data_IF_586018141396
#
_entry.id   IF_586018141396
#
_cell.length_a   1.000
_cell.length_b   1.000
_cell.length_c   1.000
_cell.angle_alpha   90.00
_cell.angle_beta   90.00
_cell.angle_gamma   90.00
#
_symmetry.space_group_name_H-M   'P 1'
#
loop_
_entity.id
_entity.type
_entity.pdbx_description
1 polymer ?
#
# COMPACT_ATOMS: atom_id res chain seq x y z
N UNK A 1 2.74 -2.33 -33.40
CA UNK A 1 1.71 -2.25 -32.13
C UNK A 1 1.63 -3.92 -31.56
N UNK A 2 1.42 -4.70 -32.01
CA UNK A 2 1.42 -6.27 -31.46
C UNK A 2 2.35 -6.39 -30.30
N UNK A 3 3.75 -5.89 -30.63
CA UNK A 3 5.57 -6.17 -30.28
C UNK A 3 4.97 -5.45 -29.06
N UNK A 4 4.24 -4.61 -28.83
CA UNK A 4 4.03 -4.24 -26.67
C UNK A 4 4.02 -5.65 -26.28
N UNK A 5 2.98 -6.46 -26.66
CA UNK A 5 2.50 -7.82 -26.24
C UNK A 5 3.83 -8.71 -25.90
N UNK A 6 5.19 -8.78 -26.69
CA UNK A 6 6.44 -9.78 -26.40
C UNK A 6 7.31 -9.34 -25.37
N UNK A 7 7.18 -8.17 -24.81
CA UNK A 7 7.78 -7.76 -23.92
C UNK A 7 7.00 -8.15 -22.16
N UNK A 8 7.41 -9.30 -21.31
CA UNK A 8 7.30 -9.62 -20.28
C UNK A 8 7.10 -8.68 -18.86
N UNK A 9 7.98 -7.57 -19.21
CA UNK A 9 7.16 -6.38 -18.39
C UNK A 9 5.87 -5.79 -18.45
N UNK A 10 5.52 -5.69 -19.72
CA UNK A 10 4.52 -5.00 -20.70
C UNK A 10 3.25 -6.09 -19.92
N UNK A 11 3.39 -7.24 -20.18
CA UNK A 11 2.31 -7.93 -19.79
C UNK A 11 2.04 -8.14 -18.08
N UNK A 12 3.05 -8.29 -17.37
CA UNK A 12 3.24 -8.56 -16.35
C UNK A 12 2.28 -6.73 -15.81
N UNK A 13 2.37 -5.53 -16.39
CA UNK A 13 2.03 -4.31 -15.95
C UNK A 13 0.64 -4.47 -16.17
N UNK A 14 -0.16 -4.58 -17.79
CA UNK A 14 -1.14 -4.84 -17.88
C UNK A 14 -2.02 -5.38 -17.06
N UNK A 15 -1.16 -6.87 -16.84
CA UNK A 15 -2.20 -7.64 -15.73
C UNK A 15 -2.86 -7.23 -14.35
N UNK A 16 -1.16 -6.70 -14.06
CA UNK A 16 -1.65 -5.87 -12.39
C UNK A 16 -2.28 -4.88 -12.16
N UNK A 17 -2.08 -4.03 -13.98
CA UNK A 17 -2.91 -2.87 -13.63
C UNK A 17 -4.17 -3.25 -14.01
N UNK A 18 -5.03 -4.37 -14.70
CA UNK A 18 -6.49 -4.89 -14.84
C UNK A 18 -6.78 -5.36 -13.53
N UNK A 19 -6.05 -6.15 -12.75
CA UNK A 19 -6.41 -6.72 -11.62
C UNK A 19 -6.89 -5.54 -10.35
N UNK A 20 -6.14 -4.86 -10.11
CA UNK A 20 -6.02 -3.28 -9.37
C UNK A 20 -7.19 -2.18 -9.98
N UNK A 21 -7.53 -2.25 -11.35
CA UNK A 21 -8.64 -1.69 -11.77
C UNK A 21 -9.75 -2.12 -11.56
N UNK A 22 -10.08 -3.49 -11.45
CA UNK A 22 -11.22 -4.26 -10.65
C UNK A 22 -11.22 -4.13 -9.05
N UNK A 23 -10.07 -4.27 -8.28
CA UNK A 23 -10.65 -4.18 -6.64
C UNK A 23 -11.30 -2.79 -6.30
N UNK A 24 -10.01 -1.68 -6.77
CA UNK A 24 -10.50 -0.52 -6.31
C UNK A 24 -11.48 0.15 -6.30
N UNK A 25 -12.45 0.19 -7.20
CA UNK A 25 -13.70 0.41 -7.34
C UNK A 25 -14.89 -0.48 -6.34
N UNK A 26 -14.72 -2.00 -6.28
CA UNK A 26 -15.25 -2.50 -5.36
C UNK A 26 -15.03 -2.13 -3.77
N UNK A 27 -13.60 -1.84 -3.60
CA UNK A 27 -13.57 -1.62 -2.27
C UNK A 27 -13.67 0.11 -1.78
N UNK A 28 -13.57 1.16 -3.16
CA UNK A 28 -13.43 2.14 -2.83
C UNK A 28 -15.61 2.71 -2.82
N UNK A 29 -15.84 1.88 -3.70
CA UNK A 29 -17.42 2.44 -3.64
C UNK A 29 -18.32 1.92 -2.01
N UNK A 30 -17.69 0.98 -1.84
CA UNK A 30 -17.72 0.51 0.06
C UNK A 30 -17.39 1.27 0.86
N UNK A 31 -15.89 2.02 1.21
CA UNK A 31 -15.61 2.83 2.00
C UNK A 31 -16.03 4.10 1.58
N UNK A 32 -16.80 4.38 0.28
CA UNK A 32 -17.23 5.94 0.19
C UNK A 32 -18.59 5.99 0.85
N UNK A 33 -19.69 4.85 0.76
CA UNK A 33 -20.82 4.94 0.90
C UNK A 33 -21.02 4.57 2.86
N UNK A 34 -20.10 4.34 3.23
CA UNK A 34 -19.95 3.99 4.74
C UNK A 34 -19.39 5.37 4.87
N UNK A 35 -18.95 6.20 4.38
CA UNK A 35 -18.33 7.60 5.03
C UNK A 35 -16.46 7.45 5.58
N UNK A 36 -15.98 5.57 5.06
CA UNK A 36 -14.86 5.46 5.62
C UNK A 36 -13.21 5.68 4.46
N UNK A 37 -13.77 6.72 3.34
CA UNK A 37 -12.97 7.06 2.70
C UNK A 37 -12.02 7.52 2.89
N UNK A 38 -11.64 8.39 4.43
CA UNK A 38 -10.84 8.65 4.30
C UNK A 38 -9.89 7.89 5.15
N UNK A 39 -10.30 6.50 5.49
CA UNK A 39 -9.29 5.19 6.18
C UNK A 39 -8.39 4.64 4.99
N UNK A 40 -8.69 5.15 3.74
CA UNK A 40 -7.72 4.50 2.44
C UNK A 40 -6.44 5.43 2.85
N UNK A 41 -6.67 6.87 2.86
CA UNK A 41 -5.52 7.58 2.81
C UNK A 41 -4.24 7.47 3.92
N UNK A 42 -5.18 7.25 5.35
CA UNK A 42 -4.03 6.51 6.54
C UNK A 42 -3.80 5.36 6.12
N UNK A 43 -4.17 4.38 5.82
CA UNK A 43 -3.77 3.00 5.19
C UNK A 43 -2.60 2.96 3.94
N UNK A 44 -2.76 4.13 3.29
CA UNK A 44 -1.53 4.63 2.11
C UNK A 44 -0.36 4.65 2.94
N UNK A 45 -0.37 5.66 3.88
CA UNK A 45 0.79 6.53 4.92
C UNK A 45 1.73 5.21 5.57
N UNK A 46 0.92 4.48 6.43
CA UNK A 46 1.19 3.60 7.26
C UNK A 46 2.02 2.23 6.16
N UNK A 47 1.11 2.27 5.09
CA UNK A 47 1.90 1.07 4.22
C UNK A 47 3.16 1.90 3.48
N UNK A 48 3.51 2.96 3.16
CA UNK A 48 4.56 3.31 3.19
C UNK A 48 5.10 3.38 4.31
N UNK A 49 5.63 3.18 5.30
CA UNK A 49 6.06 3.51 6.42
C UNK A 49 6.76 2.04 6.61
N UNK A 50 5.49 0.47 6.12
CA UNK A 50 6.11 -0.64 5.95
C UNK A 50 7.15 -0.80 5.04
N UNK A 51 6.98 -0.14 3.98
CA UNK A 51 7.88 -0.46 2.65
C UNK A 51 9.29 0.16 3.57
N UNK A 52 9.62 1.35 4.01
CA UNK A 52 10.78 2.01 4.81
C UNK A 52 11.55 0.59 5.38
N UNK A 53 10.76 0.55 6.40
CA UNK A 53 10.71 -0.61 7.21
C UNK A 53 11.59 -1.99 6.76
N UNK A 54 10.89 -2.41 5.36
CA UNK A 54 10.78 -3.73 4.82
C UNK A 54 12.67 -3.45 4.20
N UNK A 55 13.02 -2.35 3.46
CA UNK A 55 14.34 -1.98 3.66
C UNK A 55 15.29 -1.84 4.15
N UNK A 56 14.92 -1.36 5.94
CA UNK A 56 15.24 -1.61 6.55
C UNK A 56 16.16 -2.68 7.20
N UNK A 57 14.83 -3.82 7.41
CA UNK A 57 15.48 -5.16 7.37
C UNK A 57 15.59 -6.01 6.36
N UNK A 58 16.00 -5.60 5.33
CA UNK A 58 16.42 -6.28 4.01
C UNK A 58 15.21 -7.51 3.63
N UNK A 59 14.03 -7.22 4.08
CA UNK A 59 12.94 -7.80 3.95
C UNK A 59 12.16 -7.30 2.28
N UNK A 60 11.55 -8.47 1.46
CA UNK A 60 10.83 -8.20 0.34
C UNK A 60 9.42 -6.63 0.78
N UNK A 61 9.65 -5.77 0.37
CA UNK A 61 9.38 -4.61 0.95
C UNK A 61 7.48 -4.75 0.96
N UNK A 62 7.19 -5.29 -0.54
CA UNK A 62 5.79 -5.67 -0.25
C UNK A 62 5.27 -6.51 0.77
N UNK A 63 5.85 -7.56 1.28
CA UNK A 63 5.56 -8.64 2.54
C UNK A 63 5.13 -6.92 3.58
N UNK A 64 6.52 -6.27 3.95
CA UNK A 64 6.14 -5.60 5.48
C UNK A 64 5.47 -4.08 4.88
N UNK A 65 5.11 -3.80 3.67
CA UNK A 65 4.14 -2.96 3.65
C UNK A 65 2.45 -3.58 3.99
N UNK A 66 2.24 -4.77 3.21
CA UNK A 66 1.12 -5.72 3.66
C UNK A 66 0.83 -5.71 4.89
N UNK A 67 1.88 -6.23 5.67
CA UNK A 67 1.51 -6.35 7.37
C UNK A 67 1.46 -5.34 7.62
N UNK A 68 1.88 -4.11 7.49
CA UNK A 68 1.53 -2.81 8.62
C UNK A 68 0.77 -2.22 8.28
N UNK A 69 -0.14 -2.25 6.85
CA UNK A 69 -1.44 -2.48 6.46
C UNK A 69 -2.49 -2.67 6.95
N UNK A 70 -2.04 -3.74 7.27
CA UNK A 70 -3.23 -5.25 7.95
C UNK A 70 -3.04 -4.70 9.91
N UNK A 71 -1.77 -4.58 10.05
CA UNK A 71 -1.46 -4.17 11.61
C UNK A 71 -2.03 -2.69 11.85
N UNK A 72 -2.07 -1.71 10.70
CA UNK A 72 -2.55 -0.46 10.53
C UNK A 72 -4.55 0.05 10.56
N UNK A 73 -4.91 -1.14 9.90
CA UNK A 73 -6.01 -1.02 9.50
C UNK A 73 -7.00 -1.79 11.09
N UNK A 74 -6.08 -2.85 11.47
CA UNK A 74 -6.74 -3.16 12.59
C UNK A 74 -6.81 -2.26 13.59
N UNK A 75 -5.39 -1.77 13.74
CA UNK A 75 -5.37 -0.39 14.65
C UNK A 75 -6.02 0.72 14.84
N UNK A 76 -6.73 1.27 13.28
CA UNK A 76 -7.82 2.02 13.24
C UNK A 76 -9.02 1.50 13.88
N UNK A 77 -9.64 0.34 12.87
CA UNK A 77 -10.96 -0.28 13.65
C UNK A 77 -10.83 -0.84 15.16
N UNK A 78 -9.85 -1.40 16.25
CA UNK A 78 -9.94 -1.11 17.43
C UNK A 78 -10.57 0.00 17.97
N UNK A 79 -9.58 1.27 17.95
CA UNK A 79 -9.78 2.34 18.19
C UNK A 79 -10.83 3.16 17.78
N UNK A 80 -11.62 2.99 16.93
CA UNK A 80 -12.85 3.75 16.29
C UNK A 80 -13.61 2.56 16.70
N UNK A 81 -13.83 1.69 17.06
CA UNK A 81 -14.60 0.84 18.15
C UNK A 81 -14.82 1.13 19.76
N UNK A 82 -13.58 2.00 19.82
CA UNK A 82 -13.71 2.48 21.23
C UNK A 82 -13.94 3.52 21.59
N UNK A 83 -13.83 4.66 20.16
CA UNK A 83 -14.15 5.96 20.01
C UNK A 83 -14.67 6.40 19.17
N UNK A 84 -16.00 6.47 19.34
CA UNK A 84 -17.22 6.49 17.94
C UNK A 84 -17.45 8.12 17.62
N UNK A 85 -17.33 8.77 18.67
CA UNK A 85 -17.00 9.94 18.39
C UNK A 85 -16.00 10.88 17.90
N UNK A 86 -14.87 10.42 17.96
CA UNK A 86 -13.31 11.09 17.31
C UNK A 86 -12.48 10.15 16.58
N UNK A 87 -13.54 9.58 16.03
CA UNK A 87 -13.12 8.41 14.47
C UNK A 87 -12.18 9.64 13.62
N UNK A 88 -12.40 10.74 13.40
CA UNK A 88 -11.41 11.45 12.52
C UNK A 88 -10.39 11.77 13.27
N UNK A 89 -10.18 12.07 14.68
CA UNK A 89 -9.08 12.48 15.45
C UNK A 89 -8.41 10.79 15.68
N UNK A 90 -8.91 10.08 15.77
CA UNK A 90 -7.85 8.62 15.48
C UNK A 90 -7.31 8.25 14.03
N UNK A 91 -7.95 8.48 13.23
CA UNK A 91 -7.53 8.95 11.88
C UNK A 91 -6.46 9.57 12.07
N UNK A 92 -6.40 10.62 11.97
CA UNK A 92 -5.51 11.98 12.07
C UNK A 92 -4.22 11.48 12.77
N UNK A 93 -4.58 10.99 14.32
CA UNK A 93 -3.46 10.28 14.93
C UNK A 93 -2.08 9.28 13.87
N UNK A 94 -3.85 8.56 13.53
CA UNK A 94 -2.49 6.92 12.73
C UNK A 94 -1.84 7.76 11.56
N UNK A 95 -2.74 8.28 10.84
CA UNK A 95 -1.67 9.17 9.13
C UNK A 95 -0.58 9.93 10.07
N UNK A 96 -0.61 10.63 10.67
CA UNK A 96 0.90 11.09 11.48
C UNK A 96 1.62 10.37 12.28
N UNK A 97 1.30 9.32 12.55
CA UNK A 97 1.81 8.24 12.75
C UNK A 97 2.72 7.58 12.19
N UNK A 98 1.55 6.90 10.89
CA UNK A 98 2.18 6.73 9.74
C UNK A 98 3.83 7.37 9.17
N UNK A 99 3.73 8.93 8.79
CA UNK A 99 4.40 9.37 8.27
C UNK A 99 5.87 9.52 9.00
N UNK A 100 5.59 10.06 10.42
CA UNK A 100 6.44 9.99 11.67
C UNK A 100 7.13 8.82 11.04
N UNK A 101 6.68 7.29 11.34
CA UNK A 101 7.41 6.14 11.14
C UNK A 101 8.24 6.04 10.16
N UNK A 102 7.61 6.10 8.72
CA UNK A 102 7.72 6.40 7.33
C UNK A 102 9.30 6.89 7.27
N UNK A 103 9.13 8.13 7.60
CA UNK A 103 10.71 9.22 8.44
C UNK A 103 11.57 8.46 8.97
N UNK A 104 10.99 8.47 10.04
CA UNK A 104 12.32 7.26 11.05
C UNK A 104 13.07 6.53 10.14
N UNK A 105 12.18 5.02 10.06
CA UNK A 105 12.83 4.38 9.75
C UNK A 105 13.82 4.75 8.09
N UNK A 106 13.10 5.41 6.76
CA UNK A 106 14.20 6.19 5.73
C UNK A 106 15.33 6.69 6.37
N UNK A 107 15.62 7.20 7.53
CA UNK A 107 16.21 8.50 8.81
C UNK A 107 17.35 7.24 8.53
N UNK A 108 17.36 5.95 9.05
CA UNK A 108 17.91 4.64 9.73
C UNK A 108 18.41 4.18 8.86
N UNK A 109 17.81 4.08 7.30
CA UNK A 109 19.15 3.88 6.06
C UNK A 109 19.69 4.47 5.51
N UNK A 110 20.63 3.70 5.76
CA UNK A 110 22.65 4.32 5.77
C UNK A 110 22.85 4.41 4.99
N UNK A 111 22.37 3.93 2.99
CA UNK A 111 22.46 3.64 2.29
C UNK A 111 21.93 5.04 1.21
N UNK A 112 22.86 5.75 0.88
CA UNK A 112 22.90 7.11 0.56
C UNK A 112 22.71 7.06 -0.89
N UNK A 113 21.47 6.59 -1.59
CA UNK A 113 20.58 6.68 -3.45
C UNK A 113 19.89 5.49 -3.09
N UNK A 114 19.25 4.83 -2.84
CA UNK A 114 18.22 4.29 -2.93
C UNK A 114 16.80 5.36 -3.48
N UNK A 115 16.43 6.27 -4.47
CA UNK A 115 15.42 6.75 -4.98
C UNK A 115 14.44 6.45 -4.19
N UNK A 116 13.48 6.59 -3.11
CA UNK A 116 12.40 7.01 -2.16
C UNK A 116 11.64 7.25 -2.75
N UNK A 117 11.46 9.02 -3.63
CA UNK A 117 10.75 9.50 -4.50
C UNK A 117 10.44 8.25 -5.74
N UNK A 118 11.36 7.67 -6.36
CA UNK A 118 11.28 6.08 -7.14
C UNK A 118 10.15 5.31 -6.65
N UNK A 119 10.64 4.91 -5.69
CA UNK A 119 9.41 4.05 -5.11
C UNK A 119 8.21 4.52 -4.85
N UNK A 120 7.91 5.97 -4.16
CA UNK A 120 6.61 6.85 -4.28
C UNK A 120 5.93 6.99 -4.80
N UNK A 121 6.89 7.61 -6.28
CA UNK A 121 6.25 7.54 -7.32
C UNK A 121 6.21 6.23 -8.54
N UNK A 122 6.95 5.31 -8.48
CA UNK A 122 6.76 3.91 -8.72
C UNK A 122 6.95 3.86 -10.53
N UNK A 123 7.08 2.95 -11.15
CA UNK A 123 6.63 2.76 -12.17
C UNK A 123 5.77 1.11 -12.36
N UNK A 124 4.66 1.07 -12.99
CA UNK A 124 4.00 -0.39 -13.04
C UNK A 124 5.16 -0.99 -14.31
N UNK A 125 5.99 -0.70 -15.00
CA UNK A 125 6.57 -1.80 -15.69
C UNK A 125 7.65 -2.27 -14.91
N UNK A 126 8.05 -1.75 -13.17
CA UNK A 126 9.16 -2.02 -12.80
C UNK A 126 7.90 -3.50 -11.87
N UNK A 127 7.15 -4.13 -12.30
CA UNK A 127 6.07 -5.11 -11.28
C UNK A 127 6.70 -6.17 -11.76
N UNK A 128 7.41 -7.69 -10.67
CA UNK A 128 8.01 -8.35 -11.03
C UNK A 128 7.11 -9.57 -11.47
N UNK A 129 7.26 -10.15 -11.77
CA UNK A 129 6.08 -12.24 -11.81
C UNK A 129 5.68 -12.49 -10.41
N UNK A 130 6.75 -12.26 -9.27
CA UNK A 130 6.70 -11.66 -8.12
C UNK A 130 5.29 -11.60 -7.37
N UNK A 131 5.11 -10.52 -8.30
CA UNK A 131 4.30 -8.92 -7.31
C UNK A 131 2.84 -9.47 -8.40
N UNK A 132 2.62 -10.19 -9.41
CA UNK A 132 1.28 -10.08 -10.31
C UNK A 132 0.83 -11.31 -9.46
N UNK A 133 1.52 -12.59 -9.07
CA UNK A 133 1.52 -13.33 -8.42
C UNK A 133 0.67 -13.02 -7.05
N UNK A 134 1.29 -12.24 -6.39
CA UNK A 134 0.70 -11.72 -5.39
C UNK A 134 -0.61 -10.74 -5.25
N UNK A 135 -0.84 -9.60 -6.47
CA UNK A 135 -1.76 -9.15 -6.78
C UNK A 135 -3.11 -9.99 -6.92
N UNK A 136 -2.58 -11.36 -7.85
CA UNK A 136 -3.82 -11.85 -8.07
C UNK A 136 -4.38 -12.64 -7.24
N UNK A 137 -3.44 -13.54 -6.08
CA UNK A 137 -3.54 -13.90 -5.03
C UNK A 137 -4.55 -13.05 -4.33
N UNK A 138 -4.14 -12.03 -3.21
CA UNK A 138 -5.05 -11.23 -2.56
C UNK A 138 -5.96 -10.83 -3.31
N UNK A 139 -6.27 -10.15 -4.94
CA UNK A 139 -7.10 -9.83 -5.32
C UNK A 139 -8.02 -10.49 -5.94
N UNK A 140 -7.39 -11.87 -5.73
CA UNK A 140 -8.71 -13.24 -6.24
C UNK A 140 -9.29 -13.20 -4.70
N UNK A 141 -9.21 -13.05 -3.50
CA UNK A 141 -10.05 -13.41 -2.03
C UNK A 141 -10.97 -11.84 -2.08
N UNK A 142 -10.94 -10.97 -2.74
CA UNK A 142 -11.64 -9.83 -2.74
C UNK A 142 -12.44 -9.82 -3.63
N UNK A 143 -12.44 -10.02 -4.60
CA UNK A 143 -13.66 -10.14 -5.59
C UNK A 143 -14.73 -11.68 -5.76
#
# INVERSE_FOLDING_TARGET
MLELFQYTFMQHAILAGFMVACICPVIGIFLVVRRLALIGDGLGHISFAGVAAGWLWGVYPVYTAALFAVCGGIGIEMLRQKQRHYADMVLAVVFYTGIALAIVFTSMVRSSGTNLLSYLFGSIVTVTARDVTLIYGLGGGIL
#
